data_IF_740395950802
#
_entry.id   IF_740395950802
#
_cell.length_a   1.000
_cell.length_b   1.000
_cell.length_c   1.000
_cell.angle_alpha   90.00
_cell.angle_beta   90.00
_cell.angle_gamma   90.00
#
_symmetry.space_group_name_H-M   'P 1'
#
loop_
_entity.id
_entity.type
_entity.pdbx_description
1 polymer ?
#
# COMPACT_ATOMS: atom_id res chain seq x y z
N UNK A 1 -9.78 -1.25 34.35
CA UNK A 1 -8.50 -1.85 33.62
C UNK A 1 -8.17 -1.37 32.95
N UNK A 2 -6.86 -1.21 32.29
CA UNK A 2 -5.85 -0.65 31.32
C UNK A 2 -5.94 -0.78 30.29
N UNK A 3 -6.79 -0.39 29.57
CA UNK A 3 -7.20 -0.42 27.72
C UNK A 3 -6.03 -0.07 27.11
N UNK A 4 -5.01 -0.62 26.56
CA UNK A 4 -3.96 0.24 25.80
C UNK A 4 -4.21 1.36 25.52
N UNK A 5 -3.29 2.40 26.07
CA UNK A 5 -3.73 3.91 26.25
C UNK A 5 -2.96 4.32 25.31
N UNK A 6 -3.49 5.43 24.68
CA UNK A 6 -3.20 6.48 23.37
C UNK A 6 -1.44 6.85 23.99
N UNK A 7 -1.13 6.61 25.55
CA UNK A 7 -0.20 7.01 25.89
C UNK A 7 0.71 5.62 25.76
N UNK A 8 0.70 4.57 25.86
CA UNK A 8 1.66 3.09 25.44
C UNK A 8 1.79 3.13 23.86
N UNK A 9 1.32 3.27 22.92
CA UNK A 9 1.50 3.58 21.90
C UNK A 9 1.93 4.78 21.26
N UNK A 10 2.01 5.72 21.83
CA UNK A 10 2.69 6.73 21.68
C UNK A 10 4.01 6.51 22.66
N UNK A 11 4.63 6.00 23.46
CA UNK A 11 6.16 5.43 23.69
C UNK A 11 6.54 4.85 22.78
N UNK A 12 5.32 3.93 22.57
CA UNK A 12 6.43 2.44 21.30
C UNK A 12 6.40 3.48 20.12
N UNK A 13 5.29 4.00 19.63
CA UNK A 13 5.89 5.04 18.48
C UNK A 13 7.24 5.97 18.16
N UNK A 14 7.62 6.64 20.02
CA UNK A 14 8.56 6.89 19.57
C UNK A 14 10.15 6.16 19.91
N UNK A 15 10.04 4.86 20.86
CA UNK A 15 10.93 3.41 20.40
C UNK A 15 11.31 3.67 19.16
N UNK A 16 10.38 2.80 17.90
CA UNK A 16 10.21 2.79 17.00
C UNK A 16 10.89 4.03 15.82
N UNK A 17 10.30 5.33 16.41
CA UNK A 17 10.93 6.57 15.61
C UNK A 17 12.44 6.95 16.19
N UNK A 18 13.05 6.22 17.11
CA UNK A 18 14.53 6.31 17.96
C UNK A 18 15.50 5.07 16.96
N UNK A 19 14.70 3.99 16.86
CA UNK A 19 15.33 2.79 15.77
C UNK A 19 15.74 2.95 14.57
N UNK A 20 14.59 3.49 14.14
CA UNK A 20 14.31 3.08 12.56
C UNK A 20 14.60 4.75 12.19
N UNK A 21 14.55 5.82 12.62
CA UNK A 21 14.46 7.18 12.38
C UNK A 21 13.34 7.72 11.83
N UNK A 22 12.64 9.13 11.82
CA UNK A 22 11.79 9.69 11.50
C UNK A 22 11.50 9.67 10.23
N UNK A 23 12.84 9.47 9.57
CA UNK A 23 12.59 9.59 7.58
C UNK A 23 12.49 8.14 6.96
N UNK A 24 12.98 7.12 7.70
CA UNK A 24 12.62 5.80 7.36
C UNK A 24 11.45 4.70 7.36
N UNK A 25 10.59 5.48 8.38
CA UNK A 25 9.13 5.19 8.30
C UNK A 25 8.12 5.66 7.64
N UNK A 26 8.10 6.81 6.91
CA UNK A 26 7.63 7.02 6.26
C UNK A 26 7.53 6.71 4.90
N UNK A 27 9.09 6.66 4.57
CA UNK A 27 9.85 6.20 3.40
C UNK A 27 9.34 4.71 2.78
N UNK A 28 9.50 3.75 3.67
CA UNK A 28 9.02 2.56 3.95
C UNK A 28 7.64 2.31 3.64
N UNK A 29 6.48 3.28 4.38
CA UNK A 29 5.11 3.36 3.82
C UNK A 29 4.52 3.69 2.73
N UNK A 30 5.44 4.50 2.07
CA UNK A 30 5.11 5.04 1.00
C UNK A 30 5.75 4.18 -0.16
N UNK A 31 6.87 3.36 -0.07
CA UNK A 31 6.78 2.34 -0.96
C UNK A 31 6.09 0.99 -0.40
N UNK A 32 5.25 0.63 0.24
CA UNK A 32 4.52 -0.24 0.41
C UNK A 32 3.18 0.25 0.01
N UNK A 33 3.02 1.28 -0.10
CA UNK A 33 1.63 1.58 -0.46
C UNK A 33 1.32 1.88 -1.61
N UNK A 34 2.80 2.34 -2.15
CA UNK A 34 2.60 2.13 -3.75
C UNK A 34 2.33 0.76 -4.12
N UNK A 35 2.97 0.31 -3.83
CA UNK A 35 3.33 -1.17 -4.12
C UNK A 35 1.74 -2.28 -4.01
N UNK A 36 0.87 -1.55 -2.75
CA UNK A 36 0.26 -2.60 -2.16
C UNK A 36 -1.24 -1.56 -3.61
N UNK A 37 -0.87 -0.16 -3.45
CA UNK A 37 -1.57 -0.04 -4.74
C UNK A 37 -2.01 -0.35 -5.77
N UNK A 38 -0.73 -0.84 -6.47
CA UNK A 38 -0.37 -1.57 -7.89
C UNK A 38 -0.89 -3.14 -7.99
N UNK A 39 -0.51 -3.75 -6.95
CA UNK A 39 -1.37 -4.57 -6.59
C UNK A 39 -2.84 -4.85 -6.17
N UNK A 40 -3.06 -3.77 -5.67
CA UNK A 40 -4.65 -3.77 -5.44
C UNK A 40 -5.45 -3.03 -6.88
N UNK A 41 -4.18 -2.48 -7.68
CA UNK A 41 -4.96 -2.48 -9.41
C UNK A 41 -5.45 -3.23 -10.12
N UNK A 42 -3.87 -4.11 -10.48
CA UNK A 42 -4.07 -5.10 -11.26
C UNK A 42 -4.60 -6.39 -10.69
N UNK A 43 -5.30 -6.45 -9.36
CA UNK A 43 -6.22 -7.34 -9.08
C UNK A 43 -7.64 -7.24 -9.32
N UNK A 44 -7.63 -5.57 -9.33
CA UNK A 44 -9.29 -4.98 -9.98
C UNK A 44 -9.27 -4.67 -11.34
N UNK A 45 -8.47 -4.64 -12.38
CA UNK A 45 -8.47 -4.76 -13.86
C UNK A 45 -8.96 -6.40 -13.81
N UNK A 46 -10.31 -6.26 -14.34
CA UNK A 46 -11.16 -7.91 -14.79
C UNK A 46 -10.26 -8.10 -16.02
N UNK A 47 -9.89 -9.11 -16.10
CA UNK A 47 -9.30 -10.11 -17.54
C UNK A 47 -10.08 -9.50 -19.04
N UNK A 48 -10.72 -8.37 -18.68
CA UNK A 48 -11.14 -7.89 -19.53
C UNK A 48 -10.73 -6.76 -20.72
N UNK A 49 -10.15 -5.83 -20.18
CA UNK A 49 -9.83 -5.44 -21.22
C UNK A 49 -8.38 -6.18 -22.08
N UNK A 50 -7.82 -7.04 -22.19
CA UNK A 50 -7.05 -7.42 -22.98
C UNK A 50 -8.36 -8.50 -24.17
N UNK A 51 -9.48 -8.25 -23.39
CA UNK A 51 -10.45 -9.13 -24.64
C UNK A 51 -11.05 -7.99 -25.67
N UNK A 52 -11.13 -6.76 -25.32
CA UNK A 52 -11.63 -5.44 -26.06
C UNK A 52 -10.13 -4.87 -27.39
N UNK A 53 -9.17 -5.68 -27.13
CA UNK A 53 -8.16 -5.16 -28.07
C UNK A 53 -8.02 -6.47 -29.37
N UNK A 54 -8.78 -7.13 -29.37
CA UNK A 54 -8.42 -8.45 -30.31
C UNK A 54 -10.05 -8.11 -31.11
N UNK A 55 -10.87 -7.50 -30.50
CA UNK A 55 -12.00 -7.87 -31.81
C UNK A 55 -12.21 -6.72 -32.47
N UNK A 56 -10.64 -5.40 -32.59
CA UNK A 56 -10.76 -4.19 -33.29
C UNK A 56 -9.78 -4.79 -34.30
N UNK A 57 -9.17 -5.57 -34.63
CA UNK A 57 -7.72 -5.80 -35.58
C UNK A 57 -8.65 -6.72 -36.59
N UNK A 58 -10.09 -7.70 -36.49
CA UNK A 58 -10.50 -8.30 -37.28
C UNK A 58 -11.62 -7.84 -37.92
N UNK A 59 -11.79 -6.63 -38.16
CA UNK A 59 -12.49 -6.02 -39.36
C UNK A 59 -12.19 -5.01 -39.81
N UNK A 60 -10.89 -5.24 -40.65
CA UNK A 60 -10.63 -4.85 -41.64
C UNK A 60 -9.97 -6.11 -42.60
#
# INVERSE_FOLDING_TARGET
MFGMGTQELLIFMVIVLVVFGSSRLPSLMRNLGRSANEFKAGMKEPVDENAKKIDEDSKE
#
